data_IF_201369030197
#
_entry.id   IF_201369030197
#
_cell.length_a   1.000
_cell.length_b   1.000
_cell.length_c   1.000
_cell.angle_alpha   90.00
_cell.angle_beta   90.00
_cell.angle_gamma   90.00
#
_symmetry.space_group_name_H-M   'P 1'
#
loop_
_entity.id
_entity.type
_entity.pdbx_description
1 polymer ?
#
# COMPACT_ATOMS: atom_id res chain seq x y z
N UNK A 1 1.60 -18.52 12.01
CA UNK A 1 2.60 -19.42 10.98
C UNK A 1 2.13 -18.82 9.48
N UNK A 2 2.93 -18.68 8.48
CA UNK A 2 2.86 -18.70 7.35
C UNK A 2 2.78 -20.31 7.03
N UNK A 3 1.75 -20.03 6.42
CA UNK A 3 1.59 -22.10 6.12
C UNK A 3 1.97 -22.24 4.52
N UNK A 4 1.68 -20.85 3.57
CA UNK A 4 1.76 -21.15 2.24
C UNK A 4 2.10 -19.52 1.83
N UNK A 5 3.67 -19.97 1.02
CA UNK A 5 3.79 -18.27 0.11
C UNK A 5 3.63 -18.21 -1.14
N UNK A 6 2.57 -17.68 -1.51
CA UNK A 6 2.48 -17.43 -3.25
C UNK A 6 3.54 -15.87 -3.89
N UNK A 7 4.16 -16.10 -4.70
CA UNK A 7 4.61 -15.23 -5.67
C UNK A 7 3.93 -14.89 -6.89
N UNK A 8 2.73 -14.05 -7.63
CA UNK A 8 2.50 -13.80 -8.51
C UNK A 8 3.04 -13.36 -9.85
N UNK A 9 2.95 -13.36 -10.60
CA UNK A 9 3.71 -12.55 -11.95
C UNK A 9 2.66 -11.17 -12.33
N UNK A 10 1.66 -11.87 -12.47
CA UNK A 10 0.78 -11.30 -13.26
C UNK A 10 -0.70 -10.83 -12.08
N UNK A 11 -1.33 -9.78 -12.51
CA UNK A 11 -2.05 -9.43 -11.91
C UNK A 11 -3.12 -10.41 -11.86
N UNK A 12 -3.90 -10.71 -13.07
CA UNK A 12 -4.88 -12.28 -12.65
C UNK A 12 -4.22 -13.00 -12.16
N UNK A 13 -3.17 -13.19 -11.89
CA UNK A 13 -2.31 -14.76 -10.86
C UNK A 13 -3.02 -13.93 -9.34
N UNK A 14 -2.58 -13.29 -9.31
CA UNK A 14 -2.75 -12.62 -7.43
C UNK A 14 -4.24 -12.54 -7.30
N UNK A 15 -5.20 -11.85 -8.70
CA UNK A 15 -6.57 -12.12 -8.13
C UNK A 15 -7.26 -13.40 -8.08
N UNK A 16 -6.48 -14.37 -8.66
CA UNK A 16 -7.08 -15.99 -8.53
C UNK A 16 -6.99 -16.42 -7.21
N UNK A 17 -5.20 -15.97 -6.76
CA UNK A 17 -5.40 -15.77 -5.33
C UNK A 17 -5.62 -15.71 -4.08
N UNK A 18 -6.09 -14.25 -4.59
CA UNK A 18 -7.20 -13.83 -3.10
C UNK A 18 -8.32 -14.08 -3.57
N UNK A 19 -9.22 -14.62 -4.86
CA UNK A 19 -10.15 -15.37 -4.83
C UNK A 19 -10.26 -16.29 -4.03
N UNK A 20 -9.69 -17.84 -3.37
CA UNK A 20 -9.54 -18.46 -2.40
C UNK A 20 -10.69 -18.06 -1.40
N UNK A 21 -11.70 -18.86 -0.78
CA UNK A 21 -12.30 -18.28 0.30
C UNK A 21 -12.43 -19.39 1.19
N UNK A 22 -11.58 -20.38 0.89
CA UNK A 22 -11.02 -21.18 2.01
C UNK A 22 -9.80 -21.37 2.99
N UNK A 23 -9.34 -20.08 2.50
CA UNK A 23 -8.05 -19.87 3.25
C UNK A 23 -8.00 -18.64 4.04
N UNK A 24 -7.11 -18.00 4.83
CA UNK A 24 -6.83 -16.99 5.56
C UNK A 24 -5.90 -16.13 4.36
N UNK A 25 -6.30 -15.70 2.91
CA UNK A 25 -5.51 -14.68 2.50
C UNK A 25 -5.16 -13.31 2.66
N UNK A 26 -3.86 -13.06 2.88
CA UNK A 26 -3.04 -12.00 3.06
C UNK A 26 -2.11 -11.68 1.60
N UNK A 27 -2.40 -9.92 1.56
CA UNK A 27 -1.57 -9.32 0.70
C UNK A 27 0.06 -9.07 1.32
N UNK A 28 1.06 -9.29 0.98
CA UNK A 28 2.61 -8.92 1.15
C UNK A 28 3.29 -7.91 0.37
N UNK A 29 3.37 -6.39 0.80
CA UNK A 29 4.30 -6.06 0.73
C UNK A 29 6.02 -6.22 0.67
N UNK A 30 6.40 -5.36 1.93
CA UNK A 30 7.09 -5.57 2.22
C UNK A 30 7.70 -6.29 3.59
N UNK A 31 6.64 -6.75 4.63
CA UNK A 31 6.80 -7.70 5.43
C UNK A 31 7.05 -7.25 6.94
N UNK A 32 6.78 -5.57 7.01
CA UNK A 32 7.27 -5.17 8.05
C UNK A 32 6.45 -5.35 9.31
N UNK A 33 5.38 -5.52 8.82
CA UNK A 33 4.30 -6.10 9.77
C UNK A 33 3.91 -7.01 9.83
N UNK A 34 3.56 -8.10 9.00
CA UNK A 34 3.40 -9.30 8.89
C UNK A 34 4.62 -10.28 9.42
N UNK A 35 5.59 -10.17 9.18
CA UNK A 35 6.78 -10.27 9.76
C UNK A 35 6.91 -10.29 11.74
N UNK A 36 5.75 -9.64 12.28
CA UNK A 36 6.12 -9.23 13.85
C UNK A 36 4.17 -10.32 14.01
N UNK A 37 3.36 -10.51 12.94
CA UNK A 37 2.24 -11.58 13.33
C UNK A 37 2.16 -12.47 14.28
N UNK A 38 1.18 -12.74 15.10
CA UNK A 38 0.82 -13.88 15.50
C UNK A 38 -0.09 -14.81 14.96
N UNK A 39 -0.55 -14.42 13.91
CA UNK A 39 -1.90 -15.10 13.43
C UNK A 39 -1.11 -16.45 13.00
N UNK A 40 -2.20 -17.48 13.04
CA UNK A 40 -1.46 -18.88 12.45
C UNK A 40 -2.06 -19.25 11.09
N UNK A 41 -2.03 -19.91 10.54
CA UNK A 41 -2.35 -20.16 9.39
C UNK A 41 -2.67 -19.46 7.84
N UNK A 42 -1.60 -18.74 8.02
CA UNK A 42 -1.54 -17.63 6.65
C UNK A 42 -1.01 -17.93 5.47
N UNK A 43 -1.97 -17.71 4.77
CA UNK A 43 -1.53 -18.04 3.18
C UNK A 43 -1.26 -16.35 2.67
N UNK A 44 -0.23 -16.41 1.92
CA UNK A 44 0.39 -14.71 1.79
C UNK A 44 0.83 -15.15 0.16
N UNK A 45 0.22 -13.58 -0.37
CA UNK A 45 0.50 -13.23 -1.52
C UNK A 45 1.49 -12.41 -1.23
N UNK A 46 2.91 -12.67 -2.15
CA UNK A 46 3.60 -11.25 -2.71
C UNK A 46 3.51 -10.79 -3.60
N UNK A 47 3.11 -9.27 -3.34
CA UNK A 47 3.23 -8.21 -4.46
C UNK A 47 4.36 -7.82 -5.39
N UNK A 48 5.43 -8.48 -4.62
CA UNK A 48 6.89 -7.77 -5.53
C UNK A 48 6.69 -7.95 -6.76
N UNK A 49 6.62 -9.00 -7.28
CA UNK A 49 7.03 -9.09 -8.94
C UNK A 49 5.78 -8.50 -9.76
N UNK A 50 4.49 -8.03 -9.28
CA UNK A 50 3.47 -7.51 -10.06
C UNK A 50 3.98 -6.14 -10.79
N UNK A 51 5.36 -5.26 -10.60
CA UNK A 51 5.96 -4.08 -10.96
C UNK A 51 5.06 -3.44 -10.48
N UNK A 52 4.02 -3.23 -9.27
CA UNK A 52 3.82 -2.15 -8.70
C UNK A 52 4.63 -1.08 -7.62
N UNK A 53 5.74 -0.79 -7.94
CA UNK A 53 6.82 -0.16 -7.58
C UNK A 53 7.03 1.20 -8.02
N UNK A 54 5.98 1.80 -9.27
CA UNK A 54 6.67 2.90 -10.05
C UNK A 54 5.48 3.90 -9.01
N UNK A 55 6.52 5.17 -9.76
CA UNK A 55 6.24 6.86 -9.18
C UNK A 55 5.90 7.45 -10.42
N UNK A 56 4.96 7.59 -10.55
CA UNK A 56 4.39 8.47 -12.12
C UNK A 56 3.81 9.59 -11.64
N UNK A 57 4.60 10.39 -12.25
CA UNK A 57 4.10 12.23 -11.94
C UNK A 57 2.94 12.40 -13.68
N UNK A 58 1.82 12.58 -13.80
CA UNK A 58 1.24 13.38 -15.54
C UNK A 58 0.46 14.52 -14.69
N UNK A 59 1.03 15.81 -15.74
CA UNK A 59 0.20 16.97 -15.33
C UNK A 59 0.64 16.73 -13.63
N UNK A 60 -0.93 17.28 -13.05
CA UNK A 60 -0.90 17.48 -11.44
C UNK A 60 -1.61 16.09 -11.04
N UNK A 61 -1.60 15.06 -11.56
CA UNK A 61 -1.71 13.62 -10.93
C UNK A 61 -0.31 12.68 -10.25
N UNK A 62 -0.35 12.43 -9.37
CA UNK A 62 0.70 11.28 -9.04
C UNK A 62 0.46 10.32 -8.63
N UNK A 63 0.79 9.51 -9.62
CA UNK A 63 0.23 8.21 -9.12
C UNK A 63 1.67 7.11 -8.40
N UNK A 64 1.50 6.00 -6.95
CA UNK A 64 2.58 5.79 -6.06
C UNK A 64 2.00 4.24 -6.65
N UNK A 65 2.80 3.33 -6.93
CA UNK A 65 2.48 1.89 -6.90
C UNK A 65 2.74 1.43 -5.53
N UNK A 66 1.64 0.17 -5.26
CA UNK A 66 1.60 -0.41 -4.24
C UNK A 66 2.82 -1.34 -3.20
N UNK A 67 4.01 -1.09 -3.96
CA UNK A 67 4.59 -2.00 -3.74
C UNK A 67 5.76 -1.11 -3.51
N UNK A 68 5.40 0.62 -3.96
CA UNK A 68 6.76 1.50 -3.60
C UNK A 68 7.16 1.62 -1.89
N UNK A 69 8.33 1.32 -1.86
CA UNK A 69 9.05 1.16 -0.48
C UNK A 69 8.55 3.18 -0.03
N UNK A 70 8.67 3.07 1.09
CA UNK A 70 8.51 4.81 1.77
C UNK A 70 9.92 5.63 1.83
N UNK A 71 11.04 4.74 1.49
CA UNK A 71 12.24 5.55 1.10
C UNK A 71 12.50 5.48 -0.38
N UNK A 72 12.17 4.65 -1.10
CA UNK A 72 11.84 4.85 -2.63
C UNK A 72 10.94 6.26 -2.75
N UNK A 73 9.59 6.48 -2.21
CA UNK A 73 8.47 8.00 -2.06
C UNK A 73 9.51 8.81 -1.59
N UNK A 74 10.04 8.91 -0.77
CA UNK A 74 10.77 10.21 0.10
C UNK A 74 12.30 10.54 -1.26
N UNK A 75 12.62 9.71 -1.48
CA UNK A 75 13.50 9.79 -2.82
C UNK A 75 13.36 10.53 -4.07
N UNK A 76 11.94 10.15 -4.54
CA UNK A 76 11.30 10.87 -5.59
C UNK A 76 11.26 12.14 -5.71
N UNK A 77 11.24 12.91 -7.25
CA UNK A 77 11.69 14.22 -7.32
C UNK A 77 10.27 14.78 -7.32
N UNK A 78 9.47 14.02 -7.65
CA UNK A 78 8.18 14.54 -8.16
C UNK A 78 6.91 14.74 -6.41
N UNK A 79 7.90 14.58 -5.53
CA UNK A 79 7.16 14.40 -4.19
C UNK A 79 6.86 15.31 -3.22
N UNK A 80 6.16 16.36 -3.15
CA UNK A 80 6.10 17.74 -2.25
C UNK A 80 6.67 17.57 -0.98
N UNK A 81 7.67 18.55 -0.65
CA UNK A 81 8.32 18.83 0.19
C UNK A 81 7.63 18.01 1.66
N UNK A 82 6.66 18.89 1.88
CA UNK A 82 5.45 18.50 2.95
C UNK A 82 5.55 16.92 3.34
N UNK A 83 5.24 15.94 2.50
CA UNK A 83 5.14 14.93 2.32
C UNK A 83 6.19 14.20 2.62
N UNK A 84 7.43 14.87 1.82
CA UNK A 84 8.85 14.18 2.41
C UNK A 84 9.38 14.04 3.73
N UNK A 85 9.10 15.18 4.46
CA UNK A 85 9.44 15.58 5.56
C UNK A 85 8.25 14.46 7.14
N UNK A 86 7.19 14.28 6.29
CA UNK A 86 6.31 13.64 7.09
C UNK A 86 6.69 11.54 7.11
N UNK A 87 7.09 11.46 5.81
CA UNK A 87 7.39 10.10 5.88
C UNK A 87 8.90 10.20 6.73
N UNK A 88 9.65 10.83 6.58
CA UNK A 88 10.82 10.90 7.46
C UNK A 88 10.63 10.77 9.18
N UNK A 89 9.13 11.56 9.06
CA UNK A 89 9.22 10.97 10.53
C UNK A 89 8.08 10.33 11.22
N UNK A 90 7.66 9.49 10.33
CA UNK A 90 6.84 8.60 10.24
C UNK A 90 7.05 7.16 10.52
N UNK A 91 8.69 6.82 9.93
CA UNK A 91 9.22 5.72 10.31
C UNK A 91 10.92 5.91 10.06
N UNK A 92 11.71 5.03 11.05
CA UNK A 92 13.20 4.87 10.77
C UNK A 92 13.48 4.27 9.45
N UNK A 93 14.88 4.81 9.07
CA UNK A 93 14.89 4.05 8.13
C UNK A 93 15.20 2.86 7.72
N UNK A 94 15.39 2.15 8.18
CA UNK A 94 15.45 0.59 8.03
C UNK A 94 14.01 0.12 7.70
N UNK A 95 13.20 0.91 8.67
CA UNK A 95 11.32 0.48 8.28
C UNK A 95 11.17 1.07 6.81
N UNK A 96 11.82 2.39 7.08
CA UNK A 96 11.57 3.06 5.68
C UNK A 96 11.75 2.50 4.22
N UNK A 97 12.94 1.63 4.22
CA UNK A 97 13.63 0.84 3.35
C UNK A 97 12.69 -0.77 2.87
N UNK A 98 11.82 -1.16 4.16
CA UNK A 98 10.87 -2.47 3.65
C UNK A 98 9.34 -1.92 3.59
N UNK A 99 9.23 -1.40 4.58
CA UNK A 99 7.65 -0.49 4.27
C UNK A 99 7.09 -0.21 3.18
N UNK A 100 6.29 -1.20 2.38
CA UNK A 100 5.22 -0.01 1.66
C UNK A 100 4.55 0.65 1.49
N UNK A 101 4.12 1.87 0.72
CA UNK A 101 3.47 2.53 1.03
C UNK A 101 1.77 1.95 1.23
N UNK A 102 1.25 1.06 0.59
CA UNK A 102 0.32 0.41 0.77
C UNK A 102 0.34 0.10 2.16
N UNK A 103 1.08 -1.03 2.43
CA UNK A 103 1.45 -1.71 3.38
C UNK A 103 1.49 -0.91 4.88
N UNK A 104 2.13 0.49 4.43
CA UNK A 104 1.92 1.67 5.92
C UNK A 104 0.19 1.77 5.59
N UNK A 105 -0.29 2.47 4.81
CA UNK A 105 -2.20 2.82 4.54
C UNK A 105 -2.70 1.91 5.75
N UNK A 106 -2.39 0.18 5.27
CA UNK A 106 -3.26 -0.94 5.36
C UNK A 106 -3.02 -0.88 6.77
N UNK A 107 -1.94 -0.94 7.41
CA UNK A 107 -1.76 -1.38 8.73
C UNK A 107 -1.17 -0.37 9.91
N UNK A 108 -1.43 1.26 9.68
CA UNK A 108 -1.56 2.22 9.88
C UNK A 108 -3.10 2.74 10.70
N UNK A 109 -3.36 3.35 11.69
CA UNK A 109 -4.40 3.96 12.23
C UNK A 109 -4.25 5.23 11.39
N UNK A 110 -5.64 5.37 11.24
CA UNK A 110 -6.36 7.12 10.70
C UNK A 110 -5.34 8.30 11.31
N UNK A 111 -4.52 7.91 12.37
CA UNK A 111 -3.89 9.03 13.26
C UNK A 111 -2.80 9.12 12.96
N UNK A 112 -2.15 8.05 11.94
CA UNK A 112 -0.45 8.36 12.40
C UNK A 112 -0.08 8.83 10.82
N UNK A 113 0.86 10.00 10.81
CA UNK A 113 1.35 10.62 10.41
C UNK A 113 0.86 10.95 8.91
N UNK A 114 2.10 9.50 8.35
CA UNK A 114 1.31 9.93 6.99
C UNK A 114 -0.11 9.29 5.95
N UNK A 115 -0.69 8.95 7.15
CA UNK A 115 -1.76 8.54 6.64
C UNK A 115 -3.38 10.19 6.44
N UNK A 116 -2.32 11.01 7.57
CA UNK A 116 -3.49 12.28 7.81
C UNK A 116 -2.84 13.24 6.72
N UNK A 117 -1.37 13.02 6.56
CA UNK A 117 -1.00 13.90 5.27
C UNK A 117 -1.77 13.42 4.18
N UNK A 118 -1.69 12.04 4.05
CA UNK A 118 -2.29 11.65 2.38
C UNK A 118 -4.01 12.14 2.55
N UNK A 119 -4.65 11.90 3.71
CA UNK A 119 -5.91 12.52 3.38
C UNK A 119 -6.06 13.70 3.19
N UNK A 120 -5.26 14.45 3.84
CA UNK A 120 -5.06 16.07 3.59
C UNK A 120 -4.91 16.19 1.89
N UNK A 121 -4.23 15.44 1.46
CA UNK A 121 -4.11 15.34 0.09
C UNK A 121 -5.30 14.80 -0.85
N UNK A 122 -5.94 14.25 -0.45
CA UNK A 122 -7.61 13.63 -1.10
C UNK A 122 -7.02 12.58 -1.77
N UNK A 123 -5.80 11.75 -1.28
CA UNK A 123 -5.66 10.20 -1.83
C UNK A 123 -6.35 9.48 -1.85
N UNK A 124 -6.84 9.15 -3.33
CA UNK A 124 -7.61 7.85 -3.65
C UNK A 124 -6.53 6.36 -3.72
N UNK A 125 -6.91 5.29 -2.64
CA UNK A 125 -6.55 3.98 -3.30
C UNK A 125 -7.73 3.11 -4.25
N UNK A 126 -6.53 2.40 -5.20
CA UNK A 126 -6.94 1.53 -6.37
C UNK A 126 -7.05 0.29 -5.52
N UNK A 127 -8.17 -0.42 -5.55
CA UNK A 127 -8.31 -1.75 -5.19
C UNK A 127 -8.69 -2.73 -6.17
N UNK A 128 -8.27 -3.72 -6.19
CA UNK A 128 -8.61 -4.97 -6.76
C UNK A 128 -9.56 -6.06 -5.95
N UNK A 129 -10.20 -7.17 -6.14
CA UNK A 129 -10.20 -7.35 -8.05
C UNK A 129 -10.91 -6.65 -8.43
N UNK A 130 -11.76 -5.82 -8.10
CA UNK A 130 -12.51 -4.58 -9.31
C UNK A 130 -12.16 -2.86 -8.72
N UNK A 131 -11.22 -2.81 -9.66
CA UNK A 131 -10.61 -1.64 -9.85
C UNK A 131 -11.48 -0.45 -9.52
N UNK A 132 -11.53 0.13 -8.49
CA UNK A 132 -12.01 1.03 -8.21
C UNK A 132 -11.44 2.02 -6.88
N UNK A 133 -12.10 3.81 -7.07
CA UNK A 133 -11.11 4.44 -6.37
C UNK A 133 -12.02 4.78 -5.59
N UNK A 134 -10.94 4.94 -4.28
CA UNK A 134 -11.78 4.69 -3.09
C UNK A 134 -10.94 6.10 -2.14
N UNK A 135 -11.34 7.45 -1.90
CA UNK A 135 -10.81 7.98 -0.89
C UNK A 135 -10.18 7.15 0.33
N UNK A 136 -9.03 7.76 0.91
CA UNK A 136 -8.28 7.33 1.88
C UNK A 136 -8.92 7.20 3.07
N UNK A 137 -9.76 8.62 3.63
CA UNK A 137 -10.24 8.94 4.56
C UNK A 137 -11.89 7.72 4.67
N UNK A 138 -12.82 6.99 3.67
CA UNK A 138 -13.19 5.83 3.49
C UNK A 138 -12.59 4.39 3.94
N UNK A 139 -11.42 4.36 3.44
CA UNK A 139 -10.98 3.40 4.19
C UNK A 139 -10.85 2.98 5.55
N UNK A 140 -10.36 4.41 5.88
CA UNK A 140 -10.14 4.27 7.59
C UNK A 140 -11.72 4.39 8.39
N UNK A 141 -12.35 4.42 7.62
CA UNK A 141 -14.10 4.07 8.38
C UNK A 141 -14.69 3.14 8.01
N UNK A 142 -14.06 2.37 6.95
CA UNK A 142 -15.28 0.98 6.89
C UNK A 142 -13.79 0.32 5.94
N UNK A 143 -13.22 -0.47 6.85
CA UNK A 143 -12.21 -1.11 6.19
C UNK A 143 -12.61 -2.32 5.64
N UNK A 144 -12.10 -3.14 4.60
CA UNK A 144 -12.28 -4.21 3.31
C UNK A 144 -11.97 -5.22 4.06
N UNK A 145 -12.78 -6.45 3.81
CA UNK A 145 -12.78 -7.53 4.15
C UNK A 145 -11.57 -8.22 3.38
N UNK A 146 -11.34 -9.64 3.74
CA UNK A 146 -10.51 -10.38 3.08
C UNK A 146 -10.86 -10.60 1.58
N UNK A 147 -9.99 -10.66 0.49
CA UNK A 147 -9.70 -10.56 -0.85
C UNK A 147 -9.58 -9.56 -2.01
N UNK A 148 -9.18 -8.04 -0.89
CA UNK A 148 -8.72 -7.26 -1.21
C UNK A 148 -7.47 -6.62 -0.84
N UNK A 149 -6.71 -6.25 -2.51
CA UNK A 149 -5.55 -5.75 -2.25
C UNK A 149 -5.69 -4.20 -3.03
N UNK A 150 -4.71 -3.76 -2.64
CA UNK A 150 -4.55 -1.81 -3.13
C UNK A 150 -3.02 -2.46 -4.11
N UNK A 151 -3.52 -1.91 -5.50
CA UNK A 151 -2.74 -1.95 -6.31
C UNK A 151 -2.16 -0.51 -6.91
N UNK A 152 -2.45 0.63 -6.67
CA UNK A 152 -1.60 1.88 -6.16
C UNK A 152 -2.64 2.95 -5.28
N UNK A 153 -1.82 4.00 -4.93
CA UNK A 153 -2.32 5.22 -4.25
C UNK A 153 -2.32 6.97 -5.32
N UNK A 154 -3.33 7.38 -5.55
CA UNK A 154 -3.65 8.38 -6.06
C UNK A 154 -3.58 9.77 -5.75
N UNK A 155 -2.52 10.82 -5.77
CA UNK A 155 -2.83 11.80 -5.28
C UNK A 155 -2.64 12.69 -6.24
N UNK A 156 -3.41 14.08 -6.08
CA UNK A 156 -3.23 15.47 -6.16
C UNK A 156 -2.47 16.01 -6.29
N UNK A 157 -1.57 16.97 -7.08
CA UNK A 157 -0.55 17.50 -6.93
C UNK A 157 -0.99 19.39 -6.79
N UNK A 158 -1.91 19.59 -7.02
CA UNK A 158 -2.98 21.04 -6.81
C UNK A 158 -2.99 21.37 -5.31
N UNK A 159 -1.83 21.62 -5.01
CA UNK A 159 -1.79 21.98 -3.25
C UNK A 159 -1.30 24.31 -3.97
N UNK A 160 -2.37 24.64 -3.61
CA UNK A 160 -2.41 25.80 -3.73
C UNK A 160 -2.61 26.39 -2.42
#
# INVERSE_FOLDING_TARGET
MIKEYYRPKTVSEAERLFAETDKKVVPLGGGSVLSRSKQDDLCVVDLQELGLNRIEAVGQKLTIGATTTLQQLLDADPIPAVLKDVIKKSATLNIRNQATVAGYVVSAGGRAPLAIALMALDAQLVWHPHPNLQPIGDWFSLRRQQGFWISEIQLNLNIE
#
